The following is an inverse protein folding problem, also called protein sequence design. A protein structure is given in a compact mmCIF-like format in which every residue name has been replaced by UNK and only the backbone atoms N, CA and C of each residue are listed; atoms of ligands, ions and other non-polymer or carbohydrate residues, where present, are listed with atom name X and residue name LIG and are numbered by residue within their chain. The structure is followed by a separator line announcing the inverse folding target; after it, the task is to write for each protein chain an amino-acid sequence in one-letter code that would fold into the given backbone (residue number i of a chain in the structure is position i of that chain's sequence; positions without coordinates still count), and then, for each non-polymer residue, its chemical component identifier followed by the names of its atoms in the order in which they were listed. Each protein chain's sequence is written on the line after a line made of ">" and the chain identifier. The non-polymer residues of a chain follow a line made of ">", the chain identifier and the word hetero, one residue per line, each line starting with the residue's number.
data_IF_490327404943
#
_entry.id   IF_490327404943
#
_cell.length_a   1.000
_cell.length_b   1.000
_cell.length_c   1.000
_cell.angle_alpha   90.00
_cell.angle_beta   90.00
_cell.angle_gamma   90.00
#
_symmetry.space_group_name_H-M   'P 1'
#
loop_
_entity.id
_entity.type
_entity.pdbx_description
1 polymer ?
#
# COMPACT_ATOMS: atom_id res chain seq x y z
N UNK A 1 1.83 23.42 50.95
CA UNK A 1 1.90 24.50 50.54
C UNK A 1 3.55 24.92 50.39
N UNK A 2 4.29 25.03 51.77
CA UNK A 2 5.45 25.49 51.22
C UNK A 2 6.21 23.91 50.59
N UNK A 3 5.91 22.88 50.61
CA UNK A 3 6.87 22.01 49.81
C UNK A 3 6.04 22.12 48.51
N UNK A 4 5.21 22.35 48.53
CA UNK A 4 4.59 22.61 46.62
C UNK A 4 5.22 24.22 45.81
N UNK A 5 5.64 25.05 46.81
CA UNK A 5 6.23 26.33 46.98
C UNK A 5 8.02 26.15 46.33
N UNK A 6 8.70 25.07 47.19
CA UNK A 6 9.96 24.62 46.88
C UNK A 6 10.03 23.46 45.49
N UNK A 7 9.09 22.68 45.26
CA UNK A 7 9.06 22.13 43.98
C UNK A 7 8.85 22.54 42.72
N UNK A 8 8.09 24.03 43.33
CA UNK A 8 7.52 25.13 42.18
C UNK A 8 8.89 25.74 41.77
N UNK A 9 9.56 26.30 42.62
CA UNK A 9 10.96 26.90 42.45
C UNK A 9 12.34 25.75 41.89
N UNK A 10 12.32 24.98 42.03
CA UNK A 10 13.27 23.30 41.27
C UNK A 10 12.49 23.91 39.77
N UNK A 11 11.41 24.05 39.28
CA UNK A 11 10.86 23.80 38.13
C UNK A 11 11.50 25.17 37.48
N UNK A 12 11.70 25.95 37.84
CA UNK A 12 12.31 27.61 37.09
C UNK A 12 13.93 27.51 37.02
N UNK A 13 15.06 26.81 37.70
CA UNK A 13 15.78 27.02 37.64
C UNK A 13 16.24 25.89 35.68
N UNK A 14 15.53 24.89 35.85
CA UNK A 14 15.58 24.85 33.97
C UNK A 14 14.93 26.04 33.06
N UNK A 15 14.20 27.00 33.09
CA UNK A 15 13.78 28.22 32.49
C UNK A 15 14.67 27.88 31.34
N UNK A 16 15.64 28.40 31.62
CA UNK A 16 17.16 28.94 30.90
C UNK A 16 17.38 27.68 29.88
N UNK A 17 17.05 26.23 29.89
CA UNK A 17 16.70 25.12 29.04
C UNK A 17 15.60 25.01 28.07
N UNK A 18 14.52 25.94 28.59
CA UNK A 18 13.27 26.04 27.79
C UNK A 18 13.77 26.05 26.19
N UNK A 19 14.02 27.33 25.74
CA UNK A 19 14.62 27.56 24.71
C UNK A 19 15.54 26.83 23.31
N UNK A 20 16.12 25.65 24.11
CA UNK A 20 16.88 24.57 23.65
C UNK A 20 15.62 22.78 23.80
N UNK A 21 15.50 23.08 24.43
CA UNK A 21 14.48 21.86 24.79
C UNK A 21 12.87 22.23 23.67
N UNK A 22 12.57 23.31 23.61
CA UNK A 22 11.54 23.94 22.66
C UNK A 22 11.89 23.84 21.63
N UNK A 23 13.07 23.65 20.99
CA UNK A 23 13.69 23.68 19.75
C UNK A 23 13.69 21.95 19.26
N UNK A 24 14.20 21.49 20.25
CA UNK A 24 14.03 20.04 20.33
C UNK A 24 12.75 19.00 19.83
N UNK A 25 11.68 19.72 20.33
CA UNK A 25 10.69 19.16 20.63
C UNK A 25 10.10 19.47 18.88
N UNK A 26 10.31 20.77 18.74
CA UNK A 26 9.91 21.20 17.30
C UNK A 26 10.39 20.03 16.55
N UNK A 27 12.05 19.34 16.60
CA UNK A 27 12.35 18.74 15.60
C UNK A 27 11.79 17.22 15.66
N UNK A 28 11.25 16.87 16.79
CA UNK A 28 10.77 15.62 16.95
C UNK A 28 9.42 15.22 16.78
N UNK A 29 8.50 16.47 16.91
CA UNK A 29 7.43 16.80 16.11
C UNK A 29 7.31 16.83 14.61
N UNK A 30 8.39 16.82 13.65
CA UNK A 30 8.92 17.05 12.13
C UNK A 30 9.25 15.29 11.51
N UNK A 31 9.37 14.99 12.74
CA UNK A 31 10.50 13.60 12.59
C UNK A 31 9.20 12.84 12.75
N UNK A 32 8.53 12.77 14.14
CA UNK A 32 7.01 11.54 13.38
C UNK A 32 6.16 12.15 12.23
N UNK A 33 5.93 13.04 11.82
CA UNK A 33 5.18 13.17 10.57
C UNK A 33 5.73 12.83 10.11
N UNK A 34 7.22 13.33 9.32
CA UNK A 34 8.10 12.42 8.32
C UNK A 34 7.95 11.04 8.28
N UNK A 35 7.85 10.27 9.45
CA UNK A 35 7.83 9.06 9.55
C UNK A 35 6.37 8.06 9.24
N UNK A 36 5.57 9.00 9.81
CA UNK A 36 3.68 8.76 9.20
C UNK A 36 3.72 8.72 7.70
N UNK A 37 4.46 9.98 6.73
CA UNK A 37 4.39 10.12 5.78
C UNK A 37 5.24 9.22 4.97
N UNK A 38 6.33 8.33 5.31
CA UNK A 38 7.42 6.87 4.79
C UNK A 38 6.69 5.88 4.84
N UNK A 39 5.71 5.71 6.21
CA UNK A 39 5.72 4.68 5.95
C UNK A 39 4.24 4.10 5.22
N UNK A 40 3.46 5.52 4.96
CA UNK A 40 2.18 5.20 4.56
C UNK A 40 2.56 5.37 3.05
N UNK A 41 3.33 5.73 2.35
CA UNK A 41 3.85 6.01 0.94
C UNK A 41 4.93 4.64 1.00
N UNK A 42 5.33 4.07 1.47
CA UNK A 42 6.03 2.67 1.45
C UNK A 42 5.18 1.38 1.58
N UNK A 43 3.77 1.61 2.35
CA UNK A 43 2.75 0.47 2.46
C UNK A 43 1.93 0.86 0.73
N UNK A 44 1.45 1.84 0.86
CA UNK A 44 0.88 2.25 -0.85
C UNK A 44 1.96 1.66 -1.77
N UNK A 45 3.46 1.75 -1.72
CA UNK A 45 3.91 1.30 -2.85
C UNK A 45 4.29 -0.25 -3.09
N UNK A 46 3.92 -0.65 -1.85
CA UNK A 46 3.83 -2.44 -1.67
C UNK A 46 2.61 -3.04 -2.18
N UNK A 47 1.87 -2.03 -1.71
CA UNK A 47 0.28 -2.53 -2.11
C UNK A 47 -0.08 -2.42 -3.76
N UNK A 48 0.54 -1.67 -4.08
CA UNK A 48 0.32 -1.40 -5.51
C UNK A 48 1.34 -2.79 -6.36
N UNK A 49 2.32 -2.86 -5.90
CA UNK A 49 3.29 -3.90 -6.65
C UNK A 49 2.22 -5.42 -6.15
N UNK A 50 2.22 -6.04 -4.95
CA UNK A 50 1.35 -6.59 -4.62
C UNK A 50 0.00 -6.64 -5.99
N UNK A 51 -0.79 -5.72 -6.36
CA UNK A 51 -2.05 -5.62 -7.33
C UNK A 51 -1.43 -6.19 -8.21
N UNK A 52 -0.26 -5.50 -8.63
CA UNK A 52 0.70 -6.05 -9.95
C UNK A 52 0.87 -7.58 -10.25
N UNK A 53 2.05 -7.85 -9.66
CA UNK A 53 1.61 -9.49 -9.20
C UNK A 53 0.78 -10.04 -9.54
N UNK A 54 -0.46 -9.38 -8.43
CA UNK A 54 -1.51 -10.60 -8.97
C UNK A 54 -2.52 -10.98 -10.48
N UNK A 55 -2.35 -9.33 -11.07
CA UNK A 55 -2.79 -9.27 -12.23
C UNK A 55 -2.17 -9.72 -13.30
N UNK A 56 -0.75 -9.80 -13.29
CA UNK A 56 0.24 -11.01 -13.94
C UNK A 56 0.10 -12.39 -13.87
N UNK A 57 -0.29 -12.53 -13.00
CA UNK A 57 -0.39 -14.12 -12.21
C UNK A 57 -1.95 -14.57 -12.80
N UNK A 58 -2.87 -13.91 -12.73
CA UNK A 58 -4.51 -13.94 -12.86
C UNK A 58 -4.13 -13.99 -14.64
N UNK A 59 -3.52 -12.93 -15.53
CA UNK A 59 -3.29 -13.16 -17.02
C UNK A 59 -2.40 -14.65 -17.45
N UNK A 60 -1.22 -14.55 -16.38
CA UNK A 60 -0.86 -16.25 -16.88
C UNK A 60 -1.45 -17.13 -16.95
N UNK A 61 -2.42 -17.36 -15.47
CA UNK A 61 -3.43 -18.67 -15.51
C UNK A 61 -4.57 -18.47 -16.92
N UNK A 62 -4.87 -17.23 -17.19
CA UNK A 62 -5.90 -17.52 -18.04
C UNK A 62 -5.46 -17.58 -19.16
N UNK A 63 -4.18 -17.21 -19.35
CA UNK A 63 -3.36 -17.77 -20.97
C UNK A 63 -2.71 -19.34 -20.85
N UNK A 64 -2.58 -19.88 -19.69
CA UNK A 64 -2.45 -21.19 -19.97
C UNK A 64 -3.91 -22.26 -19.90
N UNK A 65 -4.87 -21.77 -19.21
CA UNK A 65 -6.44 -22.27 -19.40
C UNK A 65 -6.88 -22.21 -20.73
N UNK A 66 -6.59 -21.34 -21.70
CA UNK A 66 -6.78 -20.76 -22.92
C UNK A 66 -5.78 -21.67 -24.05
N UNK A 67 -5.16 -21.82 -23.42
CA UNK A 67 -3.72 -22.93 -24.41
C UNK A 67 -3.78 -23.78 -23.82
N UNK A 68 -2.92 -24.46 -23.22
CA UNK A 68 -2.25 -25.86 -23.00
C UNK A 68 -3.32 -26.41 -21.93
N UNK A 69 -4.25 -25.86 -20.63
CA UNK A 69 -5.09 -26.38 -20.07
C UNK A 69 -6.46 -26.94 -20.39
N UNK A 70 -7.03 -26.51 -21.30
CA UNK A 70 -7.85 -27.09 -21.84
C UNK A 70 -7.68 -28.98 -22.41
N UNK A 71 -6.86 -28.89 -22.40
CA UNK A 71 -6.62 -30.69 -22.92
C UNK A 71 -6.01 -31.52 -21.93
N UNK A 72 -6.64 -30.25 -20.19
CA UNK A 72 -6.18 -31.21 -18.83
C UNK A 72 -6.89 -31.98 -18.81
N UNK A 73 -7.07 -33.45 -18.27
CA UNK A 73 -8.58 -33.45 -17.41
C UNK A 73 -8.82 -32.94 -16.38
N UNK A 74 -9.85 -33.01 -16.07
CA UNK A 74 -10.46 -32.62 -14.73
C UNK A 74 -10.11 -32.92 -13.28
N UNK A 75 -9.43 -34.18 -12.87
CA UNK A 75 -8.58 -34.44 -11.80
C UNK A 75 -6.92 -33.51 -11.61
N UNK A 76 -6.80 -32.98 -12.97
CA UNK A 76 -5.92 -31.45 -12.40
C UNK A 76 -6.14 -30.49 -11.69
N UNK A 77 -7.35 -30.13 -12.07
CA UNK A 77 -8.18 -28.63 -11.50
C UNK A 77 -8.39 -29.22 -10.33
N UNK A 78 -9.02 -30.28 -9.82
CA UNK A 78 -9.77 -30.24 -8.44
C UNK A 78 -8.89 -31.48 -7.20
N UNK A 79 -8.13 -32.19 -7.87
CA UNK A 79 -7.08 -32.30 -6.85
C UNK A 79 -5.74 -31.92 -7.03
N UNK A 80 -4.93 -31.47 -8.08
CA UNK A 80 -3.63 -31.53 -7.99
C UNK A 80 -3.51 -29.92 -7.88
N UNK A 81 -4.33 -29.18 -8.53
CA UNK A 81 -4.03 -27.45 -8.10
C UNK A 81 -5.32 -27.00 -8.53
N UNK A 82 -6.27 -27.03 -7.56
CA UNK A 82 -7.62 -26.89 -7.15
C UNK A 82 -8.01 -25.65 -7.50
N UNK A 83 -6.73 -24.40 -7.07
CA UNK A 83 -6.95 -23.12 -7.39
C UNK A 83 -6.44 -22.56 -8.59
N UNK A 84 -6.32 -23.22 -9.65
CA UNK A 84 -5.77 -22.48 -10.99
C UNK A 84 -6.63 -22.38 -11.61
N UNK A 85 -7.82 -22.74 -11.64
CA UNK A 85 -9.35 -22.11 -12.12
C UNK A 85 -9.63 -21.06 -11.54
N UNK A 86 -9.23 -20.58 -10.46
CA UNK A 86 -9.86 -19.58 -9.60
C UNK A 86 -8.91 -18.45 -9.51
N UNK A 87 -9.37 -17.21 -9.16
CA UNK A 87 -8.72 -15.71 -9.33
C UNK A 87 -7.68 -16.29 -7.76
N UNK A 88 -6.11 -15.55 -7.79
CA UNK A 88 -5.54 -16.08 -6.56
C UNK A 88 -6.27 -14.98 -5.61
N UNK A 89 -5.85 -15.33 -4.23
CA UNK A 89 -6.47 -14.31 -2.84
C UNK A 89 -6.14 -13.08 -3.25
N UNK A 90 -6.97 -12.20 -2.68
CA UNK A 90 -6.42 -10.60 -2.31
C UNK A 90 -5.68 -10.40 -0.77
N UNK A 91 -4.34 -9.66 -1.16
CA UNK A 91 -4.12 -9.44 0.48
C UNK A 91 -4.38 -7.76 0.87
N UNK A 92 -5.14 -7.62 1.69
CA UNK A 92 -5.41 -6.67 2.14
C UNK A 92 -5.12 -6.52 3.69
N UNK A 93 -3.72 -6.24 3.58
CA UNK A 93 -3.08 -5.69 4.99
C UNK A 93 -4.13 -4.83 5.62
N UNK A 94 -4.00 -4.52 7.12
CA UNK A 94 -4.17 -3.87 8.01
C UNK A 94 -3.15 -3.11 8.54
N UNK A 95 -3.46 -1.89 8.21
CA UNK A 95 -2.19 -1.14 8.69
C UNK A 95 -3.01 -0.43 9.97
N UNK A 96 -1.74 0.07 10.71
CA UNK A 96 -2.00 0.68 11.86
C UNK A 96 -2.79 2.12 11.81
N UNK A 97 -3.55 2.14 12.62
CA UNK A 97 -4.07 3.39 12.99
C UNK A 97 -2.85 4.78 12.85
N UNK A 98 -2.67 5.70 12.09
CA UNK A 98 -1.56 6.19 11.86
C UNK A 98 -2.17 7.74 12.41
N UNK A 99 -3.47 7.70 12.83
CA UNK A 99 -3.84 9.03 13.18
C UNK A 99 -3.33 10.00 13.81
N UNK A 100 -2.74 9.40 15.20
CA UNK A 100 -1.87 10.31 15.83
C UNK A 100 -0.43 11.00 15.32
N UNK A 101 -0.16 11.09 13.90
CA UNK A 101 1.30 11.00 13.61
C UNK A 101 0.56 11.91 12.70
N UNK A 102 -0.86 12.36 11.99
CA UNK A 102 -1.52 12.82 10.90
C UNK A 102 -1.64 14.12 12.07
N UNK A 103 -2.58 14.10 13.02
CA UNK A 103 -2.68 15.02 14.06
C UNK A 103 -1.61 15.99 14.67
N UNK A 104 -0.48 15.72 14.15
CA UNK A 104 0.25 16.56 14.18
C UNK A 104 0.49 17.85 13.67
N UNK A 105 0.83 19.07 14.56
CA UNK A 105 0.76 20.52 13.58
C UNK A 105 2.12 20.18 12.81
N UNK A 106 2.10 21.05 11.58
CA UNK A 106 3.10 21.38 10.67
C UNK A 106 3.66 22.53 11.28
N UNK A 107 5.13 22.50 11.79
CA UNK A 107 6.08 23.08 12.59
C UNK A 107 7.07 23.64 11.13
N UNK A 108 6.26 23.71 10.30
CA UNK A 108 7.22 24.27 9.45
C UNK A 108 9.04 24.16 9.07
N UNK A 109 9.71 24.11 8.16
CA UNK A 109 11.42 23.71 8.23
C UNK A 109 12.33 24.22 9.37
N UNK A 110 12.68 23.62 9.90
CA UNK A 110 14.30 23.90 10.87
C UNK A 110 15.03 25.25 10.15
N UNK A 111 14.61 26.53 10.80
CA UNK A 111 15.10 27.67 10.63
C UNK A 111 16.39 27.95 10.88
N UNK A 112 17.44 26.97 10.56
CA UNK A 112 18.77 26.96 10.36
C UNK A 112 19.09 26.49 8.99
N UNK A 113 18.09 25.74 8.12
CA UNK A 113 18.58 25.53 6.82
C UNK A 113 18.43 25.94 5.52
N UNK A 114 18.27 26.87 5.64
CA UNK A 114 18.51 28.11 4.36
C UNK A 114 19.60 29.61 4.73
N UNK A 115 20.41 29.89 4.71
CA UNK A 115 20.56 31.31 3.67
C UNK A 115 21.57 30.41 2.45
N UNK A 116 20.66 29.91 1.74
CA UNK A 116 21.08 30.56 0.19
C UNK A 116 19.86 30.60 -0.78
N UNK A 117 19.84 32.12 -0.74
CA UNK A 117 18.90 32.76 -1.79
C UNK A 117 19.44 33.20 -2.62
N UNK A 118 19.79 32.64 -4.06
CA UNK A 118 19.74 32.97 -5.33
C UNK A 118 20.45 32.04 -6.27
N UNK A 119 19.58 31.53 -7.15
CA UNK A 119 18.33 32.17 -7.97
C UNK A 119 18.38 31.38 -9.29
N UNK A 120 17.69 31.26 -9.84
CA UNK A 120 17.23 31.11 -11.35
C UNK A 120 18.34 30.14 -11.75
N UNK A 121 17.82 28.86 -12.68
CA UNK A 121 17.43 28.59 -14.09
C UNK A 121 16.75 27.14 -14.07
N UNK A 122 16.02 26.86 -15.23
CA UNK A 122 15.48 25.78 -15.92
C UNK A 122 16.75 25.11 -16.24
N UNK A 123 16.77 23.90 -15.41
CA UNK A 123 17.85 22.27 -16.48
C UNK A 123 17.38 21.07 -16.17
N UNK A 124 16.71 20.56 -17.48
CA UNK A 124 16.42 19.27 -16.93
C UNK A 124 17.81 18.22 -17.11
N UNK A 125 17.71 17.24 -15.55
CA UNK A 125 18.85 16.35 -15.21
C UNK A 125 18.72 15.92 -15.92
N UNK A 126 18.19 14.86 -16.94
CA UNK A 126 18.29 13.74 -17.65
C UNK A 126 19.41 12.48 -16.84
N UNK A 127 19.09 11.80 -15.75
CA UNK A 127 19.90 10.75 -15.71
C UNK A 127 19.88 9.94 -16.85
N UNK A 128 20.66 9.92 -17.92
CA UNK A 128 21.50 9.04 -18.47
C UNK A 128 22.36 8.36 -17.48
N UNK A 129 22.84 7.25 -17.87
CA UNK A 129 22.95 5.96 -19.49
C UNK A 129 23.72 4.75 -18.42
N UNK A 130 22.81 3.70 -18.22
CA UNK A 130 23.18 2.45 -18.21
C UNK A 130 22.73 1.84 -19.81
N UNK A 131 23.72 1.95 -21.05
CA UNK A 131 23.49 1.63 -21.76
C UNK A 131 23.46 0.42 -21.97
N UNK A 132 23.17 -1.00 -22.33
CA UNK A 132 23.26 -2.08 -23.23
C UNK A 132 23.99 -2.31 -24.10
N UNK A 133 25.03 -3.11 -24.04
CA UNK A 133 25.95 -3.31 -24.83
C UNK A 133 25.02 -4.00 -25.99
N UNK A 134 24.46 -3.03 -27.23
CA UNK A 134 23.96 -4.32 -28.72
C UNK A 134 24.76 -3.68 -30.05
N UNK A 135 25.21 -4.26 -30.60
CA UNK A 135 26.51 -4.04 -31.73
C UNK A 135 25.57 -5.07 -33.08
N UNK A 136 25.17 -4.34 -34.24
CA UNK A 136 24.29 -4.67 -35.44
C UNK A 136 25.38 -5.44 -36.47
N UNK A 137 24.79 -6.92 -37.19
CA UNK A 137 25.15 -7.56 -38.02
C UNK A 137 24.11 -7.61 -38.40
N UNK A 138 24.12 -7.10 -39.77
CA UNK A 138 22.74 -6.75 -40.87
C UNK A 138 23.50 -8.05 -41.78
N UNK A 139 22.54 -8.85 -42.13
CA UNK A 139 22.30 -9.61 -43.26
C UNK A 139 21.03 -10.46 -44.12
N UNK A 140 20.75 -10.13 -45.23
CA UNK A 140 19.24 -9.87 -45.48
C UNK A 140 19.22 -11.72 -46.11
N UNK A 141 17.76 -11.48 -46.33
CA UNK A 141 17.51 -12.27 -47.78
C UNK A 141 16.16 -13.65 -47.18
N UNK A 142 14.82 -13.60 -47.74
CA UNK A 142 14.00 -14.30 -48.70
C UNK A 142 13.13 -15.49 -48.49
N UNK A 143 11.96 -15.63 -47.77
CA UNK A 143 10.87 -17.03 -48.74
C UNK A 143 9.57 -16.93 -48.01
N UNK A 144 9.15 -16.88 -48.94
CA UNK A 144 7.73 -16.90 -49.05
C UNK A 144 6.51 -17.61 -48.24
N UNK A 145 5.47 -16.53 -48.07
CA UNK A 145 4.12 -17.00 -48.57
C UNK A 145 3.32 -17.89 -47.96
N UNK A 146 1.84 -17.37 -48.53
CA UNK A 146 0.64 -18.14 -47.96
C UNK A 146 0.33 -18.18 -46.18
N UNK A 147 -1.14 -17.88 -45.53
CA UNK A 147 -2.53 -17.98 -46.90
C UNK A 147 -3.41 -17.70 -45.64
N UNK A 148 -4.79 -16.68 -45.74
CA UNK A 148 -5.96 -16.81 -45.93
C UNK A 148 -6.60 -17.62 -44.64
N UNK A 149 -7.40 -16.82 -44.10
CA UNK A 149 -8.82 -17.08 -44.14
C UNK A 149 -9.56 -16.53 -42.61
N UNK A 150 -10.17 -15.65 -42.72
CA UNK A 150 -11.85 -14.95 -41.99
C UNK A 150 -12.02 -15.78 -40.78
N UNK A 151 -13.09 -14.74 -40.21
CA UNK A 151 -14.53 -15.54 -39.41
C UNK A 151 -14.67 -14.32 -38.41
N UNK A 152 -15.36 -13.56 -38.49
CA UNK A 152 -17.03 -13.36 -38.35
C UNK A 152 -17.67 -13.46 -36.37
N UNK A 153 -18.22 -12.48 -36.67
CA UNK A 153 -18.65 -12.43 -34.86
C UNK A 153 -19.46 -13.33 -34.35
N UNK A 154 -19.95 -12.77 -33.16
CA UNK A 154 -21.33 -12.85 -32.85
C UNK A 154 -21.04 -12.80 -31.20
N UNK A 155 -22.29 -11.60 -31.01
CA UNK A 155 -23.22 -11.19 -29.68
C UNK A 155 -24.26 -12.30 -29.51
N UNK A 156 -23.95 -12.66 -27.70
CA UNK A 156 -24.84 -13.03 -27.20
C UNK A 156 -25.15 -12.40 -25.65
N UNK A 157 -26.28 -12.49 -25.34
CA UNK A 157 -26.79 -11.52 -24.27
C UNK A 157 -26.95 -13.05 -22.93
N UNK A 158 -26.98 -12.43 -21.64
CA UNK A 158 -27.92 -12.43 -20.17
C UNK A 158 -27.07 -13.46 -19.58
N UNK A 159 -28.08 -13.70 -18.00
CA UNK A 159 -28.93 -12.74 -17.32
C UNK A 159 -28.44 -12.99 -15.83
N UNK A 160 -28.97 -12.20 -15.15
CA UNK A 160 -29.04 -11.75 -13.78
C UNK A 160 -28.86 -13.02 -13.13
N UNK A 161 -28.47 -12.77 -11.68
CA UNK A 161 -28.77 -13.11 -10.48
C UNK A 161 -28.16 -12.86 -8.96
N UNK A 162 -29.31 -12.62 -8.61
CA UNK A 162 -30.07 -12.04 -7.26
C UNK A 162 -28.80 -12.05 -6.11
N UNK A 163 -28.82 -10.77 -5.34
CA UNK A 163 -28.30 -10.39 -4.07
C UNK A 163 -29.36 -10.99 -2.96
N UNK A 164 -29.27 -11.68 -2.09
CA UNK A 164 -29.79 -12.27 -0.84
C UNK A 164 -28.86 -11.43 0.04
N UNK A 165 -29.85 -10.32 0.82
CA UNK A 165 -30.06 -9.44 1.85
C UNK A 165 -29.84 -10.30 2.81
N UNK A 166 -28.33 -10.13 3.82
CA UNK A 166 -28.40 -10.91 5.45
C UNK A 166 -28.31 -9.04 6.54
N UNK A 167 -29.95 -9.19 6.78
CA UNK A 167 -29.81 -8.38 7.80
C UNK A 167 -29.05 -9.07 9.19
N UNK A 168 -27.81 -8.07 9.59
CA UNK A 168 -27.79 -8.09 11.20
C UNK A 168 -28.20 -7.42 12.27
N UNK A 169 -28.92 -8.07 12.83
CA UNK A 169 -29.55 -6.87 14.44
C UNK A 169 -28.79 -7.16 15.69
N UNK A 170 -28.01 -6.00 15.71
CA UNK A 170 -27.23 -6.22 17.05
C UNK A 170 -28.04 -5.88 17.83
N UNK A 171 -28.46 -5.91 19.42
CA UNK A 171 -28.52 -5.53 20.78
C UNK A 171 -28.28 -6.61 21.79
N UNK A 172 -27.21 -6.63 22.36
CA UNK A 172 -26.68 -5.33 23.55
C UNK A 172 -28.19 -6.11 24.74
N UNK A 173 -27.15 -6.08 25.81
CA UNK A 173 -27.38 -5.90 27.25
C UNK A 173 -28.82 -6.08 28.03
N UNK A 174 -28.27 -6.80 29.35
CA UNK A 174 -28.71 -6.59 30.38
C UNK A 174 -27.71 -7.75 31.77
N UNK A 175 -27.35 -7.02 32.45
CA UNK A 175 -26.46 -7.49 33.07
C UNK A 175 -27.72 -8.27 34.67
N UNK A 176 -27.30 -8.94 35.27
CA UNK A 176 -27.92 -9.78 37.01
C UNK A 176 -27.68 -10.43 37.37
N UNK A 177 -27.04 -10.46 38.34
CA UNK A 177 -26.71 -10.13 39.84
C UNK A 177 -27.35 -11.86 40.33
N UNK A 178 -26.38 -12.81 40.56
CA UNK A 178 -26.58 -14.00 41.46
C UNK A 178 -26.05 -13.65 42.68
N UNK A 179 -27.09 -13.87 43.85
CA UNK A 179 -26.68 -14.11 45.22
C UNK A 179 -26.33 -15.15 46.11
N UNK A 180 -25.20 -15.35 46.74
CA UNK A 180 -24.96 -16.28 47.33
C UNK A 180 -25.49 -16.21 48.72
N UNK A 181 -26.20 -17.59 49.06
CA UNK A 181 -26.98 -17.92 50.35
C UNK A 181 -26.33 -19.68 50.20
N UNK A 182 -25.30 -19.20 51.50
CA UNK A 182 -24.62 -20.56 52.08
C UNK A 182 -25.58 -20.93 53.44
N UNK A 183 -26.18 -22.16 53.42
CA UNK A 183 -26.83 -22.57 55.48
C UNK A 183 -25.94 -23.64 55.54
#
# INVERSE_FOLDING_TARGET
>A
ALAQQCDNMLHLEHVAELPTCYNHFLSEVRRRRAYGGAVTSCAAAMIERLASMRADEVKSREKFLRASGRHLMPPFFEIFAPTLATPPPLFTPQLPAMVEMESLPDVGPALGATASVGGGAAAGGSSSFLSPNDSPMQGNASGEAHGVSSASSLTDSQPQQQQSKTTISSSVEQEGVVSEDVG
#
